data_IF_449240732165
#
_entry.id   IF_449240732165
#
_cell.length_a   1.000
_cell.length_b   1.000
_cell.length_c   1.000
_cell.angle_alpha   90.00
_cell.angle_beta   90.00
_cell.angle_gamma   90.00
#
_symmetry.space_group_name_H-M   'P 1'
#
loop_
_entity.id
_entity.type
_entity.pdbx_description
1 polymer ?
#
# COMPACT_ATOMS: atom_id res chain seq x y z
N UNK A 1 3.89 6.46 3.75
CA UNK A 1 4.75 6.15 2.84
C UNK A 1 5.51 7.12 2.25
N UNK A 2 6.04 8.24 2.40
CA UNK A 2 6.70 8.93 1.46
C UNK A 2 8.21 9.53 1.76
N UNK A 3 8.91 8.36 2.13
CA UNK A 3 10.43 8.35 2.09
C UNK A 3 10.72 7.12 2.30
N UNK A 4 11.60 6.80 1.57
CA UNK A 4 12.02 5.12 1.14
C UNK A 4 12.21 4.36 2.37
N UNK A 5 12.85 4.95 3.58
CA UNK A 5 13.15 4.49 4.47
C UNK A 5 12.14 4.10 5.44
N UNK A 6 11.32 4.83 5.60
CA UNK A 6 9.53 4.80 5.99
C UNK A 6 8.66 3.50 5.13
N UNK A 7 9.11 3.89 3.91
CA UNK A 7 8.26 2.34 3.06
C UNK A 7 9.11 1.34 3.08
N UNK A 8 10.29 0.91 3.76
CA UNK A 8 10.83 0.08 3.57
C UNK A 8 9.99 -0.65 5.04
N UNK A 9 10.16 0.83 6.30
CA UNK A 9 10.13 -0.12 7.71
C UNK A 9 8.66 -0.30 7.27
N UNK A 10 7.69 -0.01 6.88
CA UNK A 10 6.12 0.00 6.88
C UNK A 10 6.26 -1.73 6.35
N UNK A 11 6.81 -1.51 5.13
CA UNK A 11 6.64 -3.68 4.45
C UNK A 11 7.27 -4.12 4.96
N UNK A 12 8.31 -3.84 6.27
CA UNK A 12 9.07 -5.21 7.20
C UNK A 12 8.12 -5.34 8.08
N UNK A 13 7.42 -4.13 8.97
CA UNK A 13 6.62 -4.26 9.84
C UNK A 13 5.83 -5.30 9.26
N UNK A 14 4.89 -4.84 8.27
CA UNK A 14 3.51 -6.04 7.51
C UNK A 14 4.11 -7.28 7.35
N UNK A 15 5.35 -7.71 6.57
CA UNK A 15 5.63 -9.25 6.72
C UNK A 15 6.12 -9.29 8.02
N UNK A 16 6.53 -8.94 9.03
CA UNK A 16 6.48 -9.75 10.66
C UNK A 16 5.65 -9.93 10.88
N UNK A 17 4.15 -8.95 11.02
CA UNK A 17 2.75 -9.25 11.03
C UNK A 17 1.83 -10.44 9.90
N UNK A 18 2.06 -10.05 9.30
CA UNK A 18 1.55 -11.21 8.22
C UNK A 18 1.78 -12.82 8.77
N UNK A 19 3.59 -12.88 8.94
CA UNK A 19 4.10 -14.41 9.48
C UNK A 19 4.63 -14.17 11.16
N UNK A 20 3.65 -13.58 11.57
CA UNK A 20 3.65 -13.81 12.78
C UNK A 20 2.53 -14.72 13.77
N UNK A 21 2.28 -15.66 14.58
CA UNK A 21 1.61 -16.38 15.27
C UNK A 21 0.81 -17.68 13.99
N UNK A 22 -0.22 -18.13 14.46
CA UNK A 22 -0.59 -19.30 14.13
C UNK A 22 -1.85 -19.17 12.84
N UNK A 23 -1.87 -18.19 12.72
CA UNK A 23 -4.12 -17.65 12.16
C UNK A 23 -3.07 -17.06 10.83
N UNK A 24 -3.95 -17.22 9.84
CA UNK A 24 -4.05 -16.29 8.67
C UNK A 24 -3.94 -14.87 9.15
N UNK A 25 -4.08 -13.97 8.13
CA UNK A 25 -4.12 -12.79 8.60
C UNK A 25 -4.29 -11.86 7.44
N UNK A 26 -5.51 -11.13 7.54
CA UNK A 26 -5.37 -10.25 6.66
C UNK A 26 -5.35 -8.59 6.89
N UNK A 27 -4.35 -7.82 6.02
CA UNK A 27 -3.94 -6.27 6.62
C UNK A 27 -5.16 -5.61 5.16
N UNK A 28 -5.60 -4.63 5.84
CA UNK A 28 -6.46 -3.19 5.29
C UNK A 28 -5.36 -2.80 5.22
N UNK A 29 -5.03 -1.93 3.75
CA UNK A 29 -3.95 -0.29 3.83
C UNK A 29 -4.38 0.32 3.24
N UNK A 30 -5.38 1.45 3.88
CA UNK A 30 -5.48 2.72 2.88
C UNK A 30 -4.48 3.48 2.59
N UNK A 31 -4.38 4.50 1.91
CA UNK A 31 -3.46 4.93 0.95
C UNK A 31 -3.87 6.23 0.18
N UNK A 32 -3.69 7.57 0.18
CA UNK A 32 -3.91 8.44 -0.44
C UNK A 32 -2.88 8.35 -1.93
N UNK A 33 -3.34 8.13 -2.83
CA UNK A 33 -2.48 8.04 -4.25
C UNK A 33 -1.92 10.22 -4.29
N UNK A 34 -0.62 10.96 -4.09
CA UNK A 34 -0.09 12.07 -4.31
C UNK A 34 0.77 12.29 -5.48
N UNK A 35 0.08 12.55 -6.57
CA UNK A 35 0.84 12.67 -8.00
C UNK A 35 1.66 13.63 -7.61
N UNK A 36 2.89 13.62 -8.17
CA UNK A 36 3.68 14.63 -8.67
C UNK A 36 4.56 14.86 -9.95
N UNK A 37 4.54 15.84 -10.43
CA UNK A 37 5.24 15.54 -11.80
C UNK A 37 6.68 15.51 -11.41
N UNK A 38 7.62 14.70 -11.75
CA UNK A 38 9.18 14.78 -11.76
C UNK A 38 9.56 15.30 -12.69
N UNK A 39 10.86 16.00 -13.09
CA UNK A 39 11.75 16.05 -13.92
C UNK A 39 12.45 14.37 -14.32
N UNK A 40 12.83 13.93 -13.89
CA UNK A 40 12.91 12.35 -14.01
C UNK A 40 12.26 11.75 -14.92
N UNK A 41 11.06 11.57 -14.77
CA UNK A 41 10.07 10.76 -15.43
C UNK A 41 9.67 11.89 -16.55
N UNK A 42 9.29 13.08 -16.97
CA UNK A 42 8.60 13.57 -17.21
C UNK A 42 7.04 13.61 -17.33
N UNK A 43 6.57 13.28 -16.03
CA UNK A 43 5.50 12.75 -16.22
C UNK A 43 4.97 12.99 -14.57
N UNK A 44 3.30 13.03 -14.45
CA UNK A 44 2.72 12.80 -13.33
C UNK A 44 2.41 11.70 -12.61
N UNK A 45 3.70 11.16 -11.51
CA UNK A 45 3.49 10.13 -10.88
C UNK A 45 3.36 10.05 -9.89
N UNK A 46 2.76 8.60 -8.81
CA UNK A 46 2.64 8.60 -7.59
C UNK A 46 3.77 8.10 -6.98
N UNK A 47 4.99 8.31 -6.63
CA UNK A 47 6.33 8.41 -5.83
C UNK A 47 5.91 7.00 -5.11
N UNK A 48 5.14 7.66 -4.29
CA UNK A 48 5.04 6.88 -2.98
C UNK A 48 4.14 5.14 -2.77
N UNK A 49 3.08 5.47 -3.78
CA UNK A 49 2.34 4.22 -3.87
C UNK A 49 3.33 3.48 -4.90
N UNK A 50 3.61 4.01 -5.83
CA UNK A 50 4.72 3.32 -6.97
C UNK A 50 5.68 2.65 -5.87
N UNK A 51 6.41 2.98 -5.56
CA UNK A 51 7.49 2.61 -4.39
C UNK A 51 7.24 1.34 -3.65
N UNK A 52 5.97 1.69 -2.85
CA UNK A 52 5.63 0.89 -1.83
C UNK A 52 5.30 -0.56 -2.89
N UNK A 53 4.95 -0.76 -3.89
CA UNK A 53 4.84 -1.47 -4.88
C UNK A 53 6.87 -2.64 -4.86
N UNK A 54 7.09 -1.46 -5.71
CA UNK A 54 9.14 -1.61 -5.54
C UNK A 54 9.64 -2.29 -4.25
N UNK A 55 9.06 -2.05 -3.36
CA UNK A 55 9.59 -2.90 -2.14
C UNK A 55 9.34 -3.82 -1.95
N UNK A 56 7.54 -4.14 -1.97
CA UNK A 56 7.36 -5.46 -2.40
C UNK A 56 8.06 -6.39 -2.87
N UNK A 57 7.89 -5.97 -4.21
CA UNK A 57 9.16 -6.74 -6.07
C UNK A 57 10.29 -7.11 -5.17
N UNK A 58 11.04 -5.58 -4.84
CA UNK A 58 12.11 -6.01 -4.24
C UNK A 58 12.71 -7.10 -3.47
N UNK A 59 11.73 -6.95 -2.03
CA UNK A 59 11.84 -8.52 -1.24
C UNK A 59 11.42 -9.49 -1.46
N UNK A 60 10.76 -9.46 -3.17
CA UNK A 60 10.07 -10.97 -3.67
C UNK A 60 9.08 -11.88 -2.99
N UNK A 61 8.80 -10.50 -2.11
CA UNK A 61 7.09 -11.26 -0.80
C UNK A 61 5.79 -11.75 -1.82
N UNK A 62 5.69 -12.75 -1.75
CA UNK A 62 4.51 -13.61 -1.98
C UNK A 62 3.30 -13.03 -1.48
N UNK A 63 3.10 -11.78 -1.88
CA UNK A 63 1.47 -11.23 -1.30
C UNK A 63 0.39 -11.48 -2.11
N UNK A 64 -0.61 -11.46 -2.11
CA UNK A 64 -2.20 -11.18 -2.52
C UNK A 64 -2.45 -10.26 -2.01
N UNK A 65 -2.08 -8.93 -3.41
CA UNK A 65 -2.33 -7.82 -3.11
C UNK A 65 -3.58 -7.14 -4.10
N UNK A 66 -4.80 -7.04 -3.56
CA UNK A 66 -6.26 -6.59 -4.17
C UNK A 66 -6.52 -4.64 -4.06
N UNK A 67 -6.65 -4.35 -4.65
CA UNK A 67 -7.92 -3.00 -4.79
C UNK A 67 -9.55 -3.40 -4.41
N UNK A 68 -9.45 -2.68 -3.37
CA UNK A 68 -11.13 -3.20 -2.65
C UNK A 68 -12.44 -1.94 -2.95
N UNK A 69 -12.65 -2.12 -3.63
CA UNK A 69 -13.95 -1.10 -4.61
C UNK A 69 -14.33 -0.04 -3.06
N UNK A 70 -14.32 1.42 -3.07
CA UNK A 70 -15.05 2.11 -1.85
C UNK A 70 -16.27 2.78 -2.16
N UNK A 71 -17.03 1.37 -2.59
CA UNK A 71 -18.48 1.86 -2.63
C UNK A 71 -19.48 1.32 -1.20
N UNK A 72 -18.51 1.01 0.03
CA UNK A 72 -19.16 0.95 1.01
C UNK A 72 -19.57 2.14 1.90
N UNK A 73 -20.84 2.09 2.62
CA UNK A 73 -20.89 3.59 3.28
C UNK A 73 -19.92 4.57 3.86
N UNK A 74 -19.86 5.77 4.10
CA UNK A 74 -18.71 6.82 4.87
C UNK A 74 -19.28 6.63 6.37
N UNK A 75 -18.84 6.28 7.22
CA UNK A 75 -19.03 6.66 8.54
C UNK A 75 -18.37 7.58 9.20
N UNK A 76 -17.07 7.93 8.91
CA UNK A 76 -16.15 8.62 9.59
C UNK A 76 -16.31 10.09 8.64
N UNK A 77 -16.41 10.95 9.29
CA UNK A 77 -15.88 12.16 8.43
C UNK A 77 -14.58 12.31 7.82
N UNK A 78 -14.40 12.42 6.86
CA UNK A 78 -13.06 12.33 5.41
C UNK A 78 -13.55 12.89 4.48
N UNK A 79 -12.41 13.45 3.59
CA UNK A 79 -12.87 13.14 1.91
C UNK A 79 -12.13 12.25 1.16
N UNK A 80 -13.33 11.33 0.56
CA UNK A 80 -12.91 10.33 -0.34
C UNK A 80 -12.99 10.59 -1.35
N UNK A 81 -11.42 11.18 -1.59
CA UNK A 81 -11.06 11.46 -3.29
C UNK A 81 -10.66 10.60 -4.16
N UNK A 82 -10.73 10.73 -4.90
CA UNK A 82 -10.73 9.45 -6.48
C UNK A 82 -9.43 8.54 -6.50
N UNK A 83 -8.63 9.36 -5.73
CA UNK A 83 -6.97 8.81 -5.13
C UNK A 83 -6.97 8.34 -4.60
N UNK A 84 -7.78 7.88 -3.47
CA UNK A 84 -7.95 6.77 -2.49
C UNK A 84 -7.79 5.41 -2.88
N UNK A 85 -7.26 4.88 -2.36
CA UNK A 85 -7.23 3.30 -2.77
C UNK A 85 -7.05 2.62 -1.08
N UNK A 86 -7.66 1.66 -1.47
CA UNK A 86 -8.31 0.62 -0.27
C UNK A 86 -7.36 -0.54 -0.77
N UNK A 87 -6.42 -0.98 -0.22
CA UNK A 87 -5.34 -2.79 -0.62
C UNK A 87 -5.92 -3.86 0.94
N UNK A 88 -5.98 -4.60 0.23
CA UNK A 88 -6.38 -5.86 1.27
C UNK A 88 -4.84 -6.99 0.86
N UNK A 89 -4.11 -7.18 1.28
CA UNK A 89 -2.74 -7.66 1.65
C UNK A 89 -2.75 -9.07 2.45
N UNK A 90 -2.70 -10.55 1.77
CA UNK A 90 -2.84 -11.91 2.13
C UNK A 90 -1.10 -11.75 1.78
N UNK A 91 -0.52 -13.00 2.90
CA UNK A 91 0.88 -13.43 2.52
C UNK A 91 0.18 -15.23 1.63
N UNK A 92 0.81 -15.23 0.78
CA UNK A 92 0.39 -16.70 0.25
C UNK A 92 1.79 -17.68 0.84
N UNK A 93 0.90 -18.76 1.57
CA UNK A 93 1.45 -19.91 2.23
C UNK A 93 2.17 -20.66 1.22
#
# INVERSE_FOLDING_TARGET
IYDDNITNGFVNTLETILHSGKNDKTIYVAMEKRFVFTIAHLDSVAPSYEEFHRAIAKRKLKWIIEEVPLDFPQYFKYDRVKEMVLMRIQAKK
#
